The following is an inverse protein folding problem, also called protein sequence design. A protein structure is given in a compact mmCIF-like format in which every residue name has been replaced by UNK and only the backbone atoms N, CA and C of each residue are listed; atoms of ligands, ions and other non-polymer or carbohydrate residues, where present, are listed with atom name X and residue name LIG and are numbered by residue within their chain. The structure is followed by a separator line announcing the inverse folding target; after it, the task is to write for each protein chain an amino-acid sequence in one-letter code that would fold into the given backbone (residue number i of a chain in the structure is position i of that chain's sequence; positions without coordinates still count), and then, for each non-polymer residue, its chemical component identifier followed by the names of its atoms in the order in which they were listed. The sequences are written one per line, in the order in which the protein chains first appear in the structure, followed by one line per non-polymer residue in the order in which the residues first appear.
data_IF_547173633909
#
_entry.id   IF_547173633909
#
_cell.length_a   1.000
_cell.length_b   1.000
_cell.length_c   1.000
_cell.angle_alpha   90.00
_cell.angle_beta   90.00
_cell.angle_gamma   90.00
#
_symmetry.space_group_name_H-M   'P 1'
#
loop_
_entity.id
_entity.type
_entity.pdbx_description
1 polymer ?
#
# COMPACT_ATOMS: atom_id res chain seq x y z
N UNK A 1 28.15 -7.65 -2.11
CA UNK A 1 28.54 -7.03 -0.75
C UNK A 1 27.52 -5.86 -0.43
N UNK A 2 28.35 -5.09 -1.34
CA UNK A 2 28.15 -3.51 -0.45
C UNK A 2 26.34 -3.31 -0.74
N UNK A 3 25.37 -3.99 -1.70
CA UNK A 3 24.10 -3.72 -1.41
C UNK A 3 23.42 -4.16 -0.08
N UNK A 4 23.85 -5.45 0.30
CA UNK A 4 23.20 -6.23 1.79
C UNK A 4 23.81 -5.46 2.94
N UNK A 5 24.87 -4.68 2.71
CA UNK A 5 25.46 -3.91 3.90
C UNK A 5 24.43 -2.63 4.20
N UNK A 6 24.22 -1.52 2.69
CA UNK A 6 23.41 -0.74 2.73
C UNK A 6 21.95 -0.93 2.96
N UNK A 7 21.38 -2.18 2.80
CA UNK A 7 20.02 -2.82 3.26
C UNK A 7 19.86 -2.96 4.54
N UNK A 8 21.46 -3.63 5.08
CA UNK A 8 21.82 -3.72 6.70
C UNK A 8 21.29 -2.93 7.36
N UNK A 9 21.99 -1.38 7.08
CA UNK A 9 22.20 -0.44 7.73
C UNK A 9 21.08 0.51 7.81
N UNK A 10 19.98 0.84 6.62
CA UNK A 10 18.62 1.03 6.35
C UNK A 10 17.79 0.04 7.30
N UNK A 11 17.76 -0.65 7.22
CA UNK A 11 17.21 -1.59 8.41
C UNK A 11 17.51 -1.12 9.98
N UNK A 12 18.70 -1.20 10.26
CA UNK A 12 18.80 -0.89 11.46
C UNK A 12 18.64 0.78 12.17
N UNK A 13 19.19 1.23 10.69
CA UNK A 13 17.97 3.25 11.10
C UNK A 13 16.69 2.69 11.14
N UNK A 14 16.10 2.02 10.71
CA UNK A 14 14.43 1.66 11.33
C UNK A 14 14.30 1.54 12.63
N UNK A 15 14.97 1.31 13.21
CA UNK A 15 15.15 1.01 15.21
C UNK A 15 15.05 2.26 15.50
N UNK A 16 15.32 3.31 14.93
CA UNK A 16 15.15 4.92 15.49
C UNK A 16 14.16 5.53 15.05
N UNK A 17 13.58 6.29 15.80
CA UNK A 17 12.29 7.18 15.41
C UNK A 17 13.05 8.54 15.09
N UNK A 18 13.41 8.64 13.87
CA UNK A 18 14.35 10.03 13.33
C UNK A 18 12.62 10.80 12.78
N UNK A 19 12.52 11.48 13.21
CA UNK A 19 11.62 12.28 12.89
C UNK A 19 11.68 13.08 11.49
N UNK A 20 11.13 13.15 10.24
CA UNK A 20 11.96 14.30 9.30
C UNK A 20 11.59 15.68 9.74
N UNK A 21 10.48 15.66 10.02
CA UNK A 21 10.08 17.38 10.83
C UNK A 21 10.05 17.32 12.18
N UNK A 22 10.39 17.97 13.03
CA UNK A 22 10.17 17.72 14.57
C UNK A 22 8.70 18.60 15.12
N UNK A 23 9.19 19.71 14.71
CA UNK A 23 7.63 20.65 14.73
C UNK A 23 7.22 21.55 13.20
N UNK A 24 6.28 21.60 13.27
CA UNK A 24 5.72 23.01 12.13
C UNK A 24 6.73 24.45 12.74
N UNK A 25 6.90 25.12 11.86
CA UNK A 25 7.42 26.64 12.62
C UNK A 25 5.79 27.43 13.63
N UNK A 26 5.11 27.33 12.83
CA UNK A 26 4.01 27.48 13.69
C UNK A 26 3.57 27.18 15.27
N UNK A 27 3.83 25.33 15.09
CA UNK A 27 3.51 25.28 16.62
C UNK A 27 5.28 25.55 17.21
N UNK A 28 6.42 25.44 16.24
CA UNK A 28 7.41 26.32 17.26
C UNK A 28 7.13 27.22 17.86
N UNK A 29 6.89 28.22 17.08
CA UNK A 29 6.44 30.09 17.62
C UNK A 29 5.31 29.45 18.79
N UNK A 30 4.51 28.98 18.58
CA UNK A 30 3.33 29.56 19.65
C UNK A 30 3.44 28.29 21.23
N UNK A 31 4.28 27.61 21.50
CA UNK A 31 4.57 26.72 22.37
C UNK A 31 4.90 27.18 23.50
N UNK A 32 6.20 28.82 23.62
CA UNK A 32 6.35 29.33 23.95
C UNK A 32 5.62 30.49 24.86
N UNK A 33 4.49 31.15 23.70
CA UNK A 33 3.35 31.58 23.86
C UNK A 33 2.41 31.36 25.63
N UNK A 34 2.20 29.94 25.56
CA UNK A 34 1.27 29.96 27.05
C UNK A 34 2.02 30.07 28.05
N UNK A 35 3.30 30.17 27.78
CA UNK A 35 4.63 30.38 29.54
C UNK A 35 4.76 31.85 29.94
N UNK A 36 4.41 32.41 28.34
CA UNK A 36 4.92 34.30 28.30
C UNK A 36 3.42 34.53 28.98
N UNK A 37 2.18 33.95 28.57
CA UNK A 37 0.81 34.82 28.72
C UNK A 37 0.96 33.77 30.50
N UNK A 38 1.38 33.58 30.84
CA UNK A 38 1.05 33.06 32.47
C UNK A 38 1.44 33.88 33.12
N UNK A 39 3.13 34.36 32.68
CA UNK A 39 4.07 35.05 33.09
C UNK A 39 3.80 36.28 34.03
N UNK A 40 3.05 36.73 32.51
CA UNK A 40 2.74 38.20 32.37
C UNK A 40 1.09 38.59 33.54
N UNK A 41 0.40 37.57 33.46
CA UNK A 41 -0.81 37.20 33.73
C UNK A 41 -0.12 36.99 35.96
N UNK A 42 0.61 36.43 36.07
CA UNK A 42 1.11 36.37 37.27
C UNK A 42 1.69 37.60 38.02
N UNK A 43 2.38 38.47 36.96
CA UNK A 43 3.29 39.63 37.18
C UNK A 43 2.46 41.13 37.60
N UNK A 44 1.54 40.77 36.89
CA UNK A 44 0.21 41.44 36.73
C UNK A 44 -0.19 41.80 37.92
N UNK A 45 -0.78 39.98 38.61
CA UNK A 45 -1.35 40.05 40.26
C UNK A 45 -0.54 40.88 41.06
N UNK A 46 0.52 39.99 40.94
CA UNK A 46 1.83 40.54 41.78
C UNK A 46 1.66 41.79 41.87
N UNK A 47 2.08 42.56 40.73
CA UNK A 47 1.74 44.13 41.05
C UNK A 47 0.21 44.90 41.57
N UNK A 48 -0.49 44.18 41.48
CA UNK A 48 -1.63 44.83 42.25
C UNK A 48 -1.68 44.83 43.88
N UNK A 49 -1.06 43.07 44.08
CA UNK A 49 -0.71 42.41 45.70
C UNK A 49 0.24 43.94 46.15
N UNK A 50 1.18 44.11 45.33
CA UNK A 50 2.08 45.37 46.12
C UNK A 50 1.36 46.86 46.41
N UNK A 51 0.64 46.84 45.11
CA UNK A 51 -0.32 48.32 45.45
C UNK A 51 -0.87 48.13 46.49
N UNK A 52 -2.03 47.19 46.64
CA UNK A 52 -2.99 46.75 47.97
C UNK A 52 -1.84 47.15 49.23
N UNK A 53 -0.66 46.39 49.31
CA UNK A 53 -0.05 46.45 50.33
C UNK A 53 0.66 47.89 50.73
N UNK A 54 1.08 48.73 49.70
CA UNK A 54 1.64 50.05 49.57
C UNK A 54 0.67 50.78 50.27
N UNK A 55 -1.01 50.22 50.20
CA UNK A 55 -1.90 51.26 50.71
C UNK A 55 -1.98 52.05 49.15
N UNK A 56 -1.40 51.73 47.62
CA UNK A 56 -1.99 52.45 46.50
C UNK A 56 -3.00 52.60 46.75
N UNK A 57 -3.74 51.13 46.78
CA UNK A 57 -5.29 50.59 46.45
C UNK A 57 -6.10 50.76 47.56
N UNK A 58 -7.47 51.21 47.40
CA UNK A 58 -8.02 50.42 48.89
C UNK A 58 -8.49 48.98 48.10
N UNK A 59 -8.67 48.09 49.93
CA UNK A 59 -9.04 46.98 49.48
C UNK A 59 -10.82 46.80 48.14
N UNK A 60 -11.49 47.83 48.34
CA UNK A 60 -12.89 47.73 47.59
C UNK A 60 -12.49 48.13 46.06
N UNK A 61 -11.31 48.75 45.50
CA UNK A 61 -10.95 49.02 44.33
C UNK A 61 -9.79 47.47 43.67
N UNK A 62 -9.29 46.72 44.80
CA UNK A 62 -8.56 45.69 44.08
C UNK A 62 -9.91 44.28 44.50
N UNK A 63 -10.28 44.09 44.76
CA UNK A 63 -11.82 43.44 44.41
C UNK A 63 -12.47 43.58 43.36
N UNK A 64 -12.45 45.04 42.44
CA UNK A 64 -12.81 45.19 41.17
C UNK A 64 -11.36 44.69 40.14
N UNK A 65 -10.69 45.21 40.26
CA UNK A 65 -9.67 44.90 39.79
C UNK A 65 -9.20 43.83 39.58
N UNK A 66 -9.26 43.05 40.97
CA UNK A 66 -8.95 41.44 40.43
C UNK A 66 -10.00 40.67 39.90
N UNK A 67 -11.15 40.99 40.32
CA UNK A 67 -12.47 40.30 39.20
C UNK A 67 -12.01 40.68 38.01
N UNK A 68 -11.80 41.78 37.63
CA UNK A 68 -11.65 42.15 36.22
C UNK A 68 -10.46 41.01 35.42
N UNK A 69 -9.27 40.97 36.41
CA UNK A 69 -8.14 40.38 36.31
C UNK A 69 -8.99 38.93 35.71
N UNK A 70 -9.52 38.47 36.82
CA UNK A 70 -9.51 37.43 36.89
C UNK A 70 -10.79 36.40 35.67
N UNK A 71 -11.58 37.23 35.44
CA UNK A 71 -12.77 37.42 34.07
C UNK A 71 -11.58 37.26 32.39
N UNK A 72 -10.87 38.20 32.82
CA UNK A 72 -9.61 37.85 31.35
C UNK A 72 -8.77 36.95 30.98
N UNK A 73 -8.20 36.14 32.68
CA UNK A 73 -7.43 35.46 32.82
C UNK A 73 -7.84 34.28 31.86
N UNK A 74 -9.23 33.83 32.17
CA UNK A 74 -9.62 32.21 32.07
C UNK A 74 -9.60 32.25 30.42
N UNK A 75 -9.91 33.20 29.63
CA UNK A 75 -10.61 32.81 28.14
C UNK A 75 -9.31 33.12 27.63
N UNK A 76 -8.65 34.22 28.04
CA UNK A 76 -6.64 33.88 26.81
C UNK A 76 -6.19 32.82 27.17
N UNK A 77 -6.02 32.25 28.21
CA UNK A 77 -5.06 30.83 28.60
C UNK A 77 -6.16 29.68 27.55
N UNK A 78 -7.60 29.68 27.42
CA UNK A 78 -8.26 29.27 27.07
C UNK A 78 -8.09 29.26 25.35
N UNK A 79 -8.11 30.13 24.93
CA UNK A 79 -7.62 30.58 23.37
C UNK A 79 -6.26 29.91 23.39
N UNK A 80 -5.28 30.25 23.92
CA UNK A 80 -3.90 29.92 23.87
C UNK A 80 -3.90 28.16 23.57
N UNK A 81 -4.42 27.63 25.10
CA UNK A 81 -4.34 26.26 24.73
C UNK A 81 -5.21 25.43 23.58
N UNK A 82 -6.89 26.36 23.12
CA UNK A 82 -7.33 25.43 22.36
C UNK A 82 -6.33 25.54 21.22
N UNK A 83 -6.02 26.34 20.55
CA UNK A 83 -4.86 26.75 19.25
C UNK A 83 -3.50 25.89 19.93
N UNK A 84 -3.30 25.48 20.93
CA UNK A 84 -2.26 24.34 20.94
C UNK A 84 -2.83 23.11 20.53
N UNK A 85 -3.63 22.90 21.41
CA UNK A 85 -4.23 21.67 21.12
C UNK A 85 -4.39 21.55 19.78
N UNK A 86 -4.88 21.97 19.28
CA UNK A 86 -5.05 21.96 17.12
C UNK A 86 -4.13 21.87 16.67
N UNK A 87 -3.25 22.78 16.86
CA UNK A 87 -2.17 22.43 16.20
C UNK A 87 -1.18 21.08 16.74
N UNK A 88 -1.43 20.85 17.50
CA UNK A 88 -1.02 19.41 18.51
C UNK A 88 -1.65 18.22 17.85
N UNK A 89 -2.82 18.13 17.34
CA UNK A 89 -4.07 17.24 16.51
C UNK A 89 -3.57 17.44 15.42
N UNK A 90 -3.46 18.81 14.38
CA UNK A 90 -2.80 18.43 13.32
C UNK A 90 -1.29 17.52 12.89
N UNK A 91 -0.58 17.98 14.13
CA UNK A 91 0.60 16.81 14.12
C UNK A 91 0.45 16.02 14.92
N UNK A 92 -0.43 15.38 15.32
CA UNK A 92 -0.74 14.42 16.18
C UNK A 92 -0.59 13.02 15.28
N UNK A 93 -0.68 13.02 14.20
CA UNK A 93 -0.43 12.31 12.72
C UNK A 93 1.15 11.96 12.34
N UNK A 94 1.63 11.84 13.33
CA UNK A 94 3.03 11.81 12.77
C UNK A 94 3.82 10.33 12.20
N UNK A 95 2.88 9.31 11.88
CA UNK A 95 3.02 8.34 11.40
C UNK A 95 4.40 8.68 10.10
N UNK A 96 3.78 9.15 9.06
CA UNK A 96 4.45 9.52 8.15
C UNK A 96 5.56 10.60 8.48
N UNK A 97 6.15 11.58 9.27
CA UNK A 97 6.99 12.05 9.56
C UNK A 97 8.31 11.23 10.49
N UNK A 98 7.82 9.75 10.53
CA UNK A 98 8.90 9.34 11.53
C UNK A 98 9.24 8.29 10.15
N UNK A 99 10.49 8.39 10.53
CA UNK A 99 11.33 6.99 9.18
C UNK A 99 11.59 5.69 9.86
N UNK A 100 10.66 5.55 11.21
CA UNK A 100 10.92 4.07 11.99
C UNK A 100 9.53 3.60 11.40
N UNK A 101 8.12 4.28 11.03
CA UNK A 101 7.45 3.76 10.42
C UNK A 101 7.29 3.46 9.02
N UNK A 102 8.03 4.62 8.28
CA UNK A 102 8.41 4.12 6.65
C UNK A 102 9.18 2.75 6.59
N UNK A 103 10.14 2.75 7.19
CA UNK A 103 10.80 1.33 7.19
C UNK A 103 10.47 0.01 7.65
N UNK A 104 9.77 0.39 8.58
CA UNK A 104 9.10 -1.09 9.70
C UNK A 104 7.75 -1.34 8.98
N UNK A 105 7.13 -0.17 9.53
CA UNK A 105 5.48 -0.52 8.93
C UNK A 105 4.77 -1.07 7.41
N UNK A 106 5.48 0.17 6.45
CA UNK A 106 5.68 0.27 4.88
C UNK A 106 6.64 -0.79 5.05
N UNK A 107 8.10 -1.10 5.27
CA UNK A 107 8.94 -2.30 5.00
C UNK A 107 7.82 -3.84 5.31
N UNK A 108 7.22 -3.56 6.54
CA UNK A 108 6.42 -4.90 6.48
C UNK A 108 5.32 -5.46 5.52
N UNK A 109 4.75 -4.30 5.43
CA UNK A 109 3.46 -4.23 3.98
C UNK A 109 3.93 -4.59 2.92
N UNK A 110 5.43 -4.46 2.57
CA UNK A 110 6.33 -4.36 1.34
C UNK A 110 6.77 -6.10 1.44
N UNK A 111 6.98 -6.42 2.00
CA UNK A 111 7.67 -8.00 2.31
C UNK A 111 6.54 -8.72 2.62
N UNK A 112 5.14 -8.79 2.89
CA UNK A 112 3.93 -9.12 2.60
C UNK A 112 3.40 -9.27 1.45
N UNK A 113 3.44 -8.25 0.68
CA UNK A 113 2.66 -7.49 -0.68
C UNK A 113 4.02 -8.67 -2.17
N UNK A 114 5.27 -8.60 -1.18
CA UNK A 114 6.61 -9.52 -2.40
C UNK A 114 6.19 -11.10 -2.16
N UNK A 115 6.25 -11.55 -0.76
CA UNK A 115 5.96 -12.93 -0.66
C UNK A 115 4.58 -13.47 -1.07
N UNK A 116 3.47 -12.23 -1.02
CA UNK A 116 2.07 -13.00 -1.52
C UNK A 116 2.33 -13.03 -3.10
N UNK A 117 3.06 -11.95 -3.85
CA UNK A 117 3.39 -12.20 -4.80
C UNK A 117 4.58 -13.52 -5.44
N UNK A 118 4.90 -13.34 -4.71
CA UNK A 118 6.58 -14.65 -5.14
C UNK A 118 5.55 -16.22 -4.51
N UNK A 119 4.56 -16.40 -3.87
CA UNK A 119 3.59 -17.88 -3.27
C UNK A 119 3.08 -17.45 -4.67
N UNK A 120 1.71 -17.14 -5.29
CA UNK A 120 1.15 -17.09 -6.46
C UNK A 120 2.16 -17.46 -7.36
N UNK A 121 3.41 -16.77 -8.03
CA UNK A 121 3.93 -17.28 -8.93
C UNK A 121 4.34 -18.59 -8.41
N UNK A 122 4.53 -19.22 -7.14
CA UNK A 122 5.19 -20.56 -7.30
C UNK A 122 3.93 -21.81 -7.00
N UNK A 123 3.00 -20.74 -6.84
CA UNK A 123 1.31 -21.79 -6.80
C UNK A 123 1.12 -21.97 -8.43
N UNK A 124 1.45 -20.75 -8.76
CA UNK A 124 1.07 -21.30 -10.18
C UNK A 124 2.17 -22.44 -11.12
N UNK A 125 3.33 -21.85 -11.07
CA UNK A 125 4.31 -22.71 -11.91
C UNK A 125 4.40 -24.00 -11.26
N UNK A 126 4.06 -24.17 -9.93
CA UNK A 126 3.71 -25.74 -9.18
C UNK A 126 2.14 -26.27 -9.53
N UNK A 127 1.46 -25.90 -10.56
CA UNK A 127 -0.05 -26.34 -10.83
C UNK A 127 -0.58 -26.71 -9.38
N UNK A 128 -0.73 -25.95 -8.53
CA UNK A 128 -1.15 -25.33 -6.83
C UNK A 128 -2.73 -25.46 -7.15
N UNK A 129 -3.04 -25.95 -6.02
CA UNK A 129 -5.00 -25.80 -5.83
C UNK A 129 -5.55 -24.49 -5.90
N UNK A 130 -6.45 -24.18 -6.60
CA UNK A 130 -7.12 -22.82 -6.56
C UNK A 130 -7.50 -22.32 -4.80
N UNK A 131 -7.23 -23.13 -4.01
CA UNK A 131 -7.25 -22.53 -2.64
C UNK A 131 -5.74 -21.93 -2.11
N UNK A 132 -4.38 -22.49 -2.94
CA UNK A 132 -3.79 -21.41 -2.06
C UNK A 132 -3.81 -20.20 -3.21
N UNK A 133 -3.48 -20.18 -4.38
CA UNK A 133 -3.71 -19.01 -5.77
C UNK A 133 -5.06 -17.66 -4.53
N UNK A 134 -6.07 -18.56 -4.28
CA UNK A 134 -6.47 -17.68 -3.25
C UNK A 134 -6.29 -17.08 -2.37
N UNK A 135 -5.59 -18.10 -1.53
CA UNK A 135 -4.63 -17.46 -0.10
C UNK A 135 -3.57 -16.07 -0.47
N UNK A 136 -3.16 -16.21 -1.46
CA UNK A 136 -1.95 -15.34 -1.98
C UNK A 136 -2.24 -14.34 -2.74
N UNK A 137 -3.45 -14.52 -3.56
CA UNK A 137 -4.74 -13.40 -3.93
C UNK A 137 -4.97 -12.46 -2.70
N UNK A 138 -5.42 -13.03 -1.55
CA UNK A 138 -5.99 -12.07 -0.20
C UNK A 138 -4.64 -11.04 0.51
N UNK A 139 -3.79 -12.17 0.22
CA UNK A 139 -2.59 -11.86 0.46
C UNK A 139 -2.07 -10.20 -0.19
N UNK A 140 -2.19 -10.44 -1.49
CA UNK A 140 -1.73 -9.06 -1.78
C UNK A 140 -3.12 -7.86 -2.43
N UNK A 141 -4.06 -8.39 -2.08
CA UNK A 141 -5.48 -7.10 -1.45
C UNK A 141 -5.33 -6.51 -0.42
N UNK A 142 -4.94 -7.55 1.11
CA UNK A 142 -4.58 -6.62 1.96
C UNK A 142 -3.41 -5.70 2.25
N UNK A 143 -2.38 -5.92 1.59
CA UNK A 143 -1.64 -5.14 1.17
C UNK A 143 -1.43 -4.21 0.02
N UNK A 144 -2.28 -4.08 -0.59
CA UNK A 144 -2.76 -3.39 -1.51
C UNK A 144 -3.82 -2.15 -0.37
N UNK A 145 -4.73 -2.51 0.31
CA UNK A 145 -5.28 -1.92 0.89
C UNK A 145 -4.65 -1.35 2.12
N UNK A 146 -3.73 -2.04 2.87
CA UNK A 146 -2.48 -1.31 3.70
C UNK A 146 -1.39 -0.24 2.85
N UNK A 147 -1.53 -0.82 1.35
CA UNK A 147 -0.71 0.69 0.78
C UNK A 147 -0.91 1.97 0.97
N UNK A 148 -2.45 1.51 0.26
CA UNK A 148 -3.51 2.78 0.03
C UNK A 148 -3.65 3.64 1.43
N UNK A 149 -3.92 3.09 2.56
CA UNK A 149 -3.95 3.69 4.02
C UNK A 149 -2.43 4.22 4.18
N UNK A 150 -1.93 3.35 4.18
CA UNK A 150 -0.68 3.96 4.84
C UNK A 150 0.21 5.15 3.99
N UNK A 151 -0.29 5.28 2.72
CA UNK A 151 -0.11 6.37 2.07
C UNK A 151 -0.81 7.75 1.85
N UNK A 152 -2.26 7.40 2.23
CA UNK A 152 -3.63 8.38 2.05
C UNK A 152 -4.02 8.39 3.24
N UNK A 153 -3.84 7.92 4.99
CA UNK A 153 -4.13 8.36 5.75
C UNK A 153 -3.72 9.06 6.76
N UNK A 154 -4.29 10.87 6.54
CA UNK A 154 -4.29 11.63 7.46
C UNK A 154 -5.67 11.47 7.95
N UNK A 155 -6.16 11.72 9.46
CA UNK A 155 -7.91 11.95 9.65
C UNK A 155 -8.06 13.14 9.03
N UNK A 156 -7.27 14.29 8.53
CA UNK A 156 -7.55 15.14 7.76
C UNK A 156 -8.04 14.91 6.17
N UNK A 157 -7.73 13.98 5.72
CA UNK A 157 -8.24 12.91 4.29
C UNK A 157 -9.54 12.29 4.51
N UNK A 158 -9.56 11.64 5.49
CA UNK A 158 -11.08 11.24 5.68
C UNK A 158 -12.41 11.99 5.86
N UNK A 159 -11.87 13.16 6.16
CA UNK A 159 -13.03 13.76 5.79
C UNK A 159 -12.99 14.62 4.94
N UNK A 160 -12.48 14.62 3.47
CA UNK A 160 -12.58 15.40 2.48
C UNK A 160 -12.78 14.04 1.25
N UNK A 161 -13.43 14.61 -0.22
CA UNK A 161 -14.02 13.72 -0.84
C UNK A 161 -12.60 13.28 -1.78
N UNK A 162 -11.35 13.74 -1.43
CA UNK A 162 -9.90 13.52 -1.92
C UNK A 162 -9.49 12.44 -1.49
N UNK A 163 -10.45 11.86 -0.68
CA UNK A 163 -9.96 10.75 -0.15
C UNK A 163 -10.57 9.35 -0.83
N UNK A 164 -11.94 9.52 -0.89
CA UNK A 164 -13.00 8.08 -1.70
C UNK A 164 -12.01 8.38 -3.00
N UNK A 165 -11.79 9.65 -4.10
CA UNK A 165 -11.17 9.40 -5.33
C UNK A 165 -9.59 8.52 -4.78
N UNK A 166 -9.15 9.21 -4.05
CA UNK A 166 -8.04 8.02 -3.86
C UNK A 166 -7.55 6.77 -4.15
N UNK A 167 -9.08 6.47 -2.98
CA UNK A 167 -9.09 4.56 -2.79
C UNK A 167 -9.73 4.30 -4.42
N UNK A 168 -10.72 5.38 -5.27
CA UNK A 168 -10.91 4.42 -6.29
C UNK A 168 -9.94 4.46 -7.49
N UNK A 169 -8.82 5.51 -7.82
CA UNK A 169 -7.62 5.44 -8.72
C UNK A 169 -7.17 4.05 -8.04
N UNK A 170 -6.55 3.82 -6.56
CA UNK A 170 -6.33 2.84 -5.93
C UNK A 170 -6.58 1.65 -6.51
N UNK A 171 -8.35 1.69 -6.67
CA UNK A 171 -8.51 0.26 -6.95
C UNK A 171 -8.51 0.32 -7.95
N UNK A 172 -8.85 1.09 -8.94
CA UNK A 172 -8.13 1.09 -10.56
C UNK A 172 -6.77 0.35 -10.73
N UNK A 173 -5.78 1.03 -10.24
CA UNK A 173 -4.68 0.66 -10.31
C UNK A 173 -4.47 -1.02 -10.23
N UNK A 174 -4.74 -0.99 -9.09
CA UNK A 174 -4.97 -2.45 -8.08
C UNK A 174 -5.60 -3.46 -9.52
N UNK A 175 -6.96 -3.46 -9.76
CA UNK A 175 -7.44 -4.21 -10.82
C UNK A 175 -6.28 -4.14 -12.34
N UNK A 176 -5.86 -3.12 -12.60
CA UNK A 176 -5.15 -3.25 -13.89
C UNK A 176 -3.93 -4.24 -13.63
N UNK A 177 -3.11 -4.14 -12.07
CA UNK A 177 -2.36 -4.99 -11.72
C UNK A 177 -2.44 -5.94 -11.86
N UNK A 178 -3.69 -6.43 -10.98
CA UNK A 178 -3.76 -7.61 -10.38
C UNK A 178 -4.21 -9.22 -12.30
N UNK A 179 -4.89 -7.98 -12.71
CA UNK A 179 -4.95 -8.20 -14.37
C UNK A 179 -3.71 -8.82 -15.16
N UNK A 180 -3.11 -7.79 -14.94
CA UNK A 180 -1.80 -8.16 -15.68
C UNK A 180 -0.71 -9.56 -14.92
N UNK A 181 -1.33 -9.62 -13.88
CA UNK A 181 -0.20 -10.52 -12.87
C UNK A 181 -0.92 -12.02 -13.42
N UNK A 182 -2.30 -11.99 -13.32
CA UNK A 182 -2.84 -13.09 -13.78
C UNK A 182 -2.46 -13.68 -14.80
N UNK A 183 -2.67 -12.42 -16.17
CA UNK A 183 -2.50 -13.17 -17.31
C UNK A 183 -1.38 -13.66 -17.94
N UNK A 184 -0.13 -12.63 -16.59
CA UNK A 184 1.18 -13.42 -17.42
C UNK A 184 1.36 -14.33 -16.34
N UNK A 185 0.79 -14.92 -15.67
CA UNK A 185 0.60 -16.61 -15.18
C UNK A 185 0.34 -17.49 -15.86
N UNK A 186 -1.46 -17.02 -16.52
CA UNK A 186 -2.12 -17.86 -16.82
C UNK A 186 -1.71 -18.46 -18.71
N UNK A 187 -0.64 -17.33 -18.97
CA UNK A 187 -0.25 -17.49 -20.71
C UNK A 187 0.36 -18.71 -20.48
N UNK A 188 1.53 -18.94 -19.93
CA UNK A 188 2.33 -19.93 -19.54
C UNK A 188 1.27 -21.40 -19.81
N UNK A 189 0.24 -21.35 -19.18
CA UNK A 189 -0.83 -22.52 -18.78
C UNK A 189 -1.51 -22.99 -20.18
N UNK A 190 -1.64 -21.44 -20.64
CA UNK A 190 -2.45 -21.89 -21.94
C UNK A 190 -1.53 -22.83 -23.05
N UNK A 191 -0.33 -22.08 -23.09
CA UNK A 191 0.96 -22.52 -23.89
C UNK A 191 1.35 -24.33 -23.65
N UNK A 192 1.04 -24.12 -22.46
CA UNK A 192 1.76 -25.78 -22.03
C UNK A 192 0.03 -26.70 -22.33
N UNK A 193 -0.93 -26.00 -22.10
CA UNK A 193 -2.22 -26.81 -22.64
C UNK A 193 -2.50 -27.13 -24.05
N UNK A 194 -1.80 -26.19 -24.38
CA UNK A 194 -1.94 -25.95 -26.39
C UNK A 194 -0.95 -27.26 -26.77
N UNK A 195 0.21 -27.53 -26.21
CA UNK A 195 0.78 -28.18 -26.79
C UNK A 195 0.65 -29.32 -26.20
N UNK A 196 0.25 -29.41 -25.14
CA UNK A 196 -1.01 -31.03 -24.26
C UNK A 196 -1.98 -31.66 -25.30
N UNK A 197 -2.29 -30.55 -25.89
CA UNK A 197 -4.03 -31.33 -26.64
C UNK A 197 -2.86 -31.73 -27.74
N UNK A 198 -1.96 -31.18 -28.43
CA UNK A 198 -1.41 -31.65 -29.61
C UNK A 198 -0.53 -32.84 -29.90
N UNK A 199 0.21 -32.83 -28.56
CA UNK A 199 0.58 -34.38 -28.43
C UNK A 199 -0.37 -35.01 -28.30
N UNK A 200 -1.53 -34.98 -27.19
CA UNK A 200 -2.70 -36.12 -27.46
C UNK A 200 -3.23 -36.31 -28.65
N UNK A 201 -3.37 -35.41 -29.65
CA UNK A 201 -4.06 -35.23 -30.80
C UNK A 201 -3.11 -36.66 -31.75
N UNK A 202 -1.46 -36.06 -32.16
CA UNK A 202 -1.32 -36.84 -32.36
C UNK A 202 -1.19 -38.62 -32.24
N UNK A 203 -1.22 -38.62 -30.56
CA UNK A 203 -1.57 -40.04 -30.31
C UNK A 203 -2.43 -40.87 -31.17
N UNK A 204 -3.92 -40.01 -30.80
CA UNK A 204 -4.99 -40.57 -30.85
C UNK A 204 -5.44 -40.38 -32.45
N UNK A 205 -5.06 -39.66 -32.68
CA UNK A 205 -5.87 -39.61 -34.47
C UNK A 205 -4.34 -39.42 -35.07
N UNK A 206 -3.48 -38.68 -35.20
CA UNK A 206 -2.39 -38.29 -36.32
C UNK A 206 -1.44 -40.22 -36.51
N UNK A 207 -1.31 -40.34 -35.21
CA UNK A 207 -0.09 -41.61 -35.06
C UNK A 207 -1.11 -42.99 -35.81
N UNK A 208 -2.08 -43.18 -35.87
CA UNK A 208 -3.29 -44.27 -36.12
C UNK A 208 -3.79 -44.47 -37.24
N UNK A 209 -3.74 -43.27 -37.86
CA UNK A 209 -4.40 -43.07 -39.28
C UNK A 209 -2.96 -43.01 -39.53
N UNK A 210 -1.58 -42.39 -39.55
CA UNK A 210 -0.40 -42.61 -40.55
C UNK A 210 -0.01 -44.49 -40.39
N UNK A 211 -0.54 -45.02 -38.98
CA UNK A 211 0.31 -46.82 -39.14
C UNK A 211 -1.16 -47.46 -40.07
N UNK A 212 -2.52 -46.96 -39.70
CA UNK A 212 -3.49 -47.79 -41.20
C UNK A 212 -2.73 -47.28 -42.33
N UNK A 213 -2.43 -46.09 -42.71
CA UNK A 213 -1.91 -45.42 -44.10
C UNK A 213 -1.24 -46.66 -44.45
N UNK A 214 -0.07 -46.18 -43.63
CA UNK A 214 1.35 -47.25 -43.86
C UNK A 214 1.07 -48.93 -44.14
N UNK A 215 0.35 -49.31 -43.19
CA UNK A 215 -0.10 -51.15 -43.18
C UNK A 215 -1.01 -51.24 -44.92
N UNK A 216 -1.66 -50.18 -45.44
CA UNK A 216 -2.52 -50.00 -46.48
C UNK A 216 -1.56 -49.73 -47.57
N UNK A 217 -0.58 -49.23 -47.32
CA UNK A 217 0.48 -49.23 -48.76
C UNK A 217 1.53 -50.01 -48.87
N UNK A 218 1.49 -50.95 -47.86
CA UNK A 218 2.29 -52.03 -47.77
C UNK A 218 1.55 -53.20 -48.73
N UNK A 219 0.25 -53.18 -48.48
CA UNK A 219 -0.91 -54.16 -48.52
C UNK A 219 -0.66 -54.05 -50.37
N UNK A 220 -1.09 -53.01 -50.51
CA UNK A 220 -1.73 -52.53 -51.89
C UNK A 220 -1.16 -51.67 -52.94
N UNK A 221 0.38 -51.26 -52.87
CA UNK A 221 1.02 -50.99 -53.18
C UNK A 221 0.85 -49.21 -53.00
N UNK A 222 -0.14 -48.47 -52.88
CA UNK A 222 -0.68 -47.15 -52.73
C UNK A 222 -1.90 -46.73 -52.09
N UNK A 223 -1.08 -45.59 -51.31
CA UNK A 223 -2.02 -45.07 -50.60
C UNK A 223 -2.91 -43.97 -51.78
N UNK A 224 -4.24 -44.10 -51.35
CA UNK A 224 -5.34 -42.94 -51.68
C UNK A 224 -4.76 -41.12 -51.61
N UNK A 225 -4.56 -40.74 -52.88
CA UNK A 225 -3.68 -39.65 -52.85
C UNK A 225 -4.69 -38.56 -51.99
N UNK A 226 -6.31 -38.43 -51.91
CA UNK A 226 -6.81 -37.17 -51.15
C UNK A 226 -7.37 -37.95 -49.90
N UNK A 227 -7.05 -38.82 -49.19
CA UNK A 227 -6.83 -38.87 -47.93
C UNK A 227 -5.80 -38.66 -47.05
N UNK A 228 -4.46 -38.69 -47.65
CA UNK A 228 -2.96 -38.32 -47.47
C UNK A 228 -3.22 -36.89 -47.38
N UNK A 229 -3.68 -36.13 -48.63
CA UNK A 229 -3.45 -34.84 -48.55
C UNK A 229 -4.39 -34.25 -47.41
N UNK A 230 -5.65 -34.73 -46.91
CA UNK A 230 -6.36 -33.88 -46.10
C UNK A 230 -5.83 -34.42 -44.78
N UNK A 231 -5.03 -35.47 -44.47
CA UNK A 231 -4.44 -36.08 -43.29
C UNK A 231 -3.02 -35.02 -42.95
N UNK A 232 -2.45 -34.72 -43.74
CA UNK A 232 -0.87 -34.03 -43.86
C UNK A 232 -1.66 -32.24 -43.72
N UNK A 233 -2.65 -31.96 -44.56
CA UNK A 233 -3.41 -30.52 -43.81
C UNK A 233 -3.36 -30.48 -42.61
N UNK A 234 -4.39 -31.42 -41.91
CA UNK A 234 -5.05 -31.47 -40.75
C UNK A 234 -3.99 -31.57 -39.54
N UNK A 235 -2.79 -32.57 -39.66
CA UNK A 235 -1.69 -32.32 -39.46
C UNK A 235 -0.85 -31.04 -39.17
N UNK A 236 -0.55 -30.07 -40.34
CA UNK A 236 -0.19 -28.96 -40.21
C UNK A 236 -0.65 -27.76 -39.60
N UNK A 237 -1.97 -28.10 -39.73
CA UNK A 237 -2.97 -26.72 -39.33
C UNK A 237 -2.75 -27.06 -37.48
N UNK A 238 -2.70 -28.12 -37.07
CA UNK A 238 -2.72 -28.51 -35.78
C UNK A 238 -1.12 -28.41 -35.03
N UNK A 239 -0.36 -28.60 -36.05
CA UNK A 239 1.23 -27.93 -35.75
C UNK A 239 1.34 -26.08 -35.93
N UNK A 240 0.60 -25.42 -36.71
CA UNK A 240 0.47 -24.01 -36.73
C UNK A 240 -0.31 -23.42 -35.88
N UNK A 241 -1.35 -24.32 -35.39
CA UNK A 241 -1.81 -24.03 -34.16
C UNK A 241 -1.21 -24.14 -33.21
N UNK A 242 -0.26 -24.96 -32.68
CA UNK A 242 0.55 -25.12 -31.64
C UNK A 242 1.32 -23.89 -31.36
N UNK A 243 2.48 -23.83 -32.70
CA UNK A 243 3.21 -23.26 -32.85
C UNK A 243 2.64 -21.30 -32.82
N UNK A 244 1.71 -21.28 -33.63
CA UNK A 244 1.49 -19.93 -33.18
C UNK A 244 1.07 -19.23 -31.89
N UNK A 245 0.53 -20.13 -30.75
CA UNK A 245 -0.37 -19.77 -29.58
C UNK A 245 2.04 -19.83 -28.94
N UNK A 246 2.55 -20.07 -28.90
CA UNK A 246 4.28 -19.74 -28.40
C UNK A 246 4.73 -18.18 -28.76
#
# INVERSE_FOLDING_TARGET
MIKGVIAFLVVTLSLFHIFLEPKSKEQIEFSPKYKAEVRKLDSLQLHYINQLENKELTASEYAIIAKKHLASYEPSLKKISKKRLELAKEHSFRGRSSLHFWIFVFGLVTALFFFSCKSLHDDFARGSTFRFHFVSLAGILVSFFWFIHLIFLTQKDFTQNKYIIAILAGATLFSVFTYFLVKHYTYKDHIIYEQLRFFERIRIIHYPRMTKNAKHAEKVGLVAKSDLDNDIDEFQDDLRESISNI
#
